data_IF_328585508660
#
_entry.id   IF_328585508660
#
_cell.length_a   1.000
_cell.length_b   1.000
_cell.length_c   1.000
_cell.angle_alpha   90.00
_cell.angle_beta   90.00
_cell.angle_gamma   90.00
#
_symmetry.space_group_name_H-M   'P 1'
#
loop_
_entity.id
_entity.type
_entity.pdbx_description
1 polymer ?
#
# COMPACT_ATOMS: atom_id res chain seq x y z
N UNK A 1 9.96 -36.53 19.58
CA UNK A 1 10.40 -35.40 18.99
C UNK A 1 9.80 -34.42 17.39
N UNK A 2 9.06 -33.55 18.00
CA UNK A 2 8.54 -32.75 16.01
C UNK A 2 9.46 -31.90 16.26
N UNK A 3 9.65 -31.77 15.38
CA UNK A 3 10.90 -31.06 14.59
C UNK A 3 10.08 -29.28 15.09
N UNK A 4 10.72 -28.69 15.50
CA UNK A 4 9.75 -26.91 16.76
C UNK A 4 9.48 -26.11 15.55
N UNK A 5 9.17 -25.40 15.97
CA UNK A 5 8.42 -24.16 15.52
C UNK A 5 9.86 -23.02 15.15
N UNK A 6 10.56 -23.14 14.15
CA UNK A 6 11.90 -21.77 14.04
C UNK A 6 12.10 -21.59 12.47
N UNK A 7 10.51 -21.35 11.86
CA UNK A 7 11.04 -21.10 10.63
C UNK A 7 10.24 -19.90 9.81
N UNK A 8 9.73 -19.42 10.80
CA UNK A 8 9.11 -17.75 10.69
C UNK A 8 9.63 -16.73 9.87
N UNK A 9 10.92 -16.57 10.44
CA UNK A 9 11.53 -15.11 9.67
C UNK A 9 12.69 -15.89 9.08
N UNK A 10 12.80 -16.12 7.71
CA UNK A 10 13.74 -16.70 7.04
C UNK A 10 13.44 -14.58 6.14
N UNK A 11 14.56 -14.50 6.30
CA UNK A 11 15.13 -13.37 5.48
C UNK A 11 15.52 -13.70 4.29
N UNK A 12 14.46 -13.13 3.16
CA UNK A 12 14.86 -13.68 1.61
C UNK A 12 13.77 -12.34 0.41
N UNK A 13 13.93 -11.33 0.88
CA UNK A 13 13.69 -10.50 -0.07
C UNK A 13 14.76 -9.72 -0.60
N UNK A 14 14.97 -10.60 -1.65
CA UNK A 14 15.74 -9.95 -3.70
C UNK A 14 15.73 -10.45 -4.30
N UNK A 15 14.15 -10.75 -4.96
CA UNK A 15 13.76 -11.47 -6.11
C UNK A 15 14.44 -12.72 -6.83
N UNK A 16 13.00 -13.65 -6.53
CA UNK A 16 12.81 -14.70 -6.69
C UNK A 16 11.62 -15.93 -6.50
N UNK A 17 11.02 -15.62 -6.03
CA UNK A 17 10.07 -16.26 -4.82
C UNK A 17 8.87 -16.25 -4.47
N UNK A 18 7.39 -15.88 -5.02
CA UNK A 18 6.44 -15.20 -4.60
C UNK A 18 5.85 -16.06 -3.52
N UNK A 19 6.44 -16.23 -2.16
CA UNK A 19 6.58 -16.49 -1.07
C UNK A 19 5.09 -15.60 -0.73
N UNK A 20 3.81 -17.34 -0.21
CA UNK A 20 2.53 -16.80 -0.01
C UNK A 20 2.29 -15.72 0.92
N UNK A 21 1.68 -14.32 0.42
CA UNK A 21 1.31 -13.29 1.09
C UNK A 21 0.22 -13.36 1.33
N UNK A 22 -0.12 -12.84 2.80
CA UNK A 22 -2.07 -12.34 2.97
C UNK A 22 -2.38 -11.35 2.22
N UNK A 23 -1.79 -9.91 1.93
CA UNK A 23 -2.34 -9.37 1.04
C UNK A 23 -1.59 -9.05 0.25
N UNK A 24 -2.44 -8.56 -1.08
CA UNK A 24 -1.86 -8.79 -2.87
C UNK A 24 -1.03 -7.35 -2.49
N UNK A 25 0.02 -7.42 -3.65
CA UNK A 25 0.53 -6.25 -4.10
C UNK A 25 0.33 -4.97 -4.06
N UNK A 26 -1.54 -4.91 -4.68
CA UNK A 26 -2.19 -3.13 -4.37
C UNK A 26 -2.34 -3.07 -2.62
N UNK A 27 -2.41 -3.71 -1.88
CA UNK A 27 -2.38 -3.25 -0.64
C UNK A 27 -1.00 -3.03 -0.08
N UNK A 28 -0.18 -4.00 -0.45
CA UNK A 28 1.26 -3.24 0.08
C UNK A 28 1.78 -1.90 -0.92
N UNK A 29 1.44 -2.00 -2.43
CA UNK A 29 1.73 -0.80 -2.87
C UNK A 29 0.72 0.47 -1.85
N UNK A 30 -0.24 0.27 -1.27
CA UNK A 30 -1.49 1.57 -0.85
C UNK A 30 -0.63 1.40 1.05
N UNK A 31 0.08 0.95 1.33
CA UNK A 31 0.60 0.48 2.78
C UNK A 31 1.73 1.24 2.54
N UNK A 32 2.45 1.74 1.34
CA UNK A 32 3.81 2.41 0.91
C UNK A 32 3.61 3.54 1.14
N UNK A 33 2.43 4.22 0.37
CA UNK A 33 2.15 4.86 -0.39
C UNK A 33 1.42 5.69 1.04
N UNK A 34 0.75 4.88 1.87
CA UNK A 34 0.25 5.36 3.26
C UNK A 34 1.25 6.05 4.18
N UNK A 35 2.38 5.16 4.42
CA UNK A 35 3.30 5.53 5.62
C UNK A 35 4.31 6.81 4.69
N UNK A 36 4.29 6.76 3.19
CA UNK A 36 5.55 7.91 2.48
C UNK A 36 4.73 8.52 1.63
N UNK A 37 4.12 8.95 1.35
CA UNK A 37 2.95 9.71 0.27
C UNK A 37 4.15 10.34 -1.20
N UNK A 38 4.73 11.14 -0.73
CA UNK A 38 6.29 11.53 -1.83
C UNK A 38 7.08 10.06 -2.17
N UNK A 39 6.94 9.18 -1.86
CA UNK A 39 7.87 7.47 -1.92
C UNK A 39 7.96 7.47 -3.38
N UNK A 40 9.52 7.77 -3.93
CA UNK A 40 9.40 7.08 -5.30
C UNK A 40 9.55 5.66 -5.63
N UNK A 41 8.87 5.87 -6.78
CA UNK A 41 8.02 4.41 -7.29
C UNK A 41 9.20 3.20 -7.35
N UNK A 42 10.03 3.59 -7.69
CA UNK A 42 11.71 2.36 -7.51
C UNK A 42 11.58 2.05 -6.02
N UNK A 43 11.36 2.80 -5.05
CA UNK A 43 11.55 2.48 -3.65
C UNK A 43 10.35 1.90 -3.48
N UNK A 44 9.29 2.12 -3.76
CA UNK A 44 8.03 1.32 -3.44
C UNK A 44 8.31 -0.20 -4.05
N UNK A 45 8.71 0.06 -5.37
CA UNK A 45 8.88 -1.96 -5.92
C UNK A 45 9.92 -2.20 -5.15
N UNK A 46 11.23 -1.68 -4.71
CA UNK A 46 12.15 -2.56 -3.76
C UNK A 46 11.14 -2.83 -2.73
N UNK A 47 10.90 -2.49 -1.88
CA UNK A 47 9.62 -2.73 -0.53
C UNK A 47 8.91 -3.39 -1.07
N UNK A 48 8.15 -3.08 -1.43
CA UNK A 48 7.36 -4.48 -2.04
C UNK A 48 7.29 -5.76 -3.00
N UNK A 49 8.82 -5.17 -3.24
CA UNK A 49 9.29 -7.20 -3.86
C UNK A 49 8.99 -7.27 -5.83
N UNK A 50 8.49 -6.00 -6.10
CA UNK A 50 8.12 -6.47 -7.13
C UNK A 50 8.83 -5.27 -8.21
N UNK A 51 8.58 -5.16 -9.93
CA UNK A 51 9.05 -4.81 -10.87
C UNK A 51 9.01 -3.52 -10.60
N UNK A 52 9.19 -2.00 -11.05
CA UNK A 52 8.93 -0.38 -10.96
C UNK A 52 8.07 -0.38 -12.26
N UNK A 53 7.78 -1.69 -13.41
CA UNK A 53 6.64 -1.80 -14.28
C UNK A 53 5.88 -2.12 -13.30
N UNK A 54 5.42 -2.87 -12.70
CA UNK A 54 4.57 -3.66 -12.03
C UNK A 54 3.75 -2.84 -10.82
N UNK A 55 4.84 -2.13 -10.40
CA UNK A 55 4.65 -0.72 -9.51
C UNK A 55 3.69 -0.05 -10.18
N UNK A 56 4.24 0.92 -11.08
CA UNK A 56 3.21 1.48 -12.17
C UNK A 56 2.05 1.78 -12.55
N UNK A 57 1.82 0.40 -12.68
CA UNK A 57 0.57 -0.51 -13.18
C UNK A 57 -0.30 -0.70 -11.94
N UNK A 58 0.32 -0.82 -11.03
CA UNK A 58 -0.70 -1.28 -9.69
C UNK A 58 -1.04 0.57 -9.51
N UNK A 59 -0.23 0.94 -9.36
CA UNK A 59 -0.44 2.54 -9.03
C UNK A 59 -1.29 3.29 -9.87
N UNK A 60 -1.48 2.49 -11.51
CA UNK A 60 -2.34 2.98 -12.70
C UNK A 60 -3.79 2.58 -12.37
N UNK A 61 -3.82 1.57 -11.77
CA UNK A 61 -5.16 0.71 -11.45
C UNK A 61 -5.55 1.04 -10.01
N UNK A 62 -4.96 1.52 -9.18
CA UNK A 62 -5.43 1.96 -7.77
C UNK A 62 -6.04 3.70 -8.26
N UNK A 63 -5.43 4.50 -9.21
CA UNK A 63 -5.99 5.97 -9.70
C UNK A 63 -7.22 5.59 -10.80
N UNK A 64 -7.29 4.72 -11.52
CA UNK A 64 -8.53 4.31 -12.45
C UNK A 64 -9.69 4.28 -11.27
N UNK A 65 -9.50 3.43 -10.44
CA UNK A 65 -10.47 3.09 -9.08
C UNK A 65 -10.42 4.05 -8.50
N UNK A 66 -10.12 5.06 -8.18
CA UNK A 66 -10.58 6.21 -7.21
C UNK A 66 -9.91 5.88 -5.66
N UNK A 67 -8.91 4.93 -5.61
CA UNK A 67 -8.84 4.83 -4.26
C UNK A 67 -7.11 5.23 -3.91
N UNK A 68 -6.31 6.26 -5.35
CA UNK A 68 -5.88 7.12 -4.88
C UNK A 68 -6.30 7.85 -5.89
N UNK A 69 -5.63 9.34 -5.56
CA UNK A 69 -5.30 10.59 -6.40
C UNK A 69 -3.20 10.90 -6.97
N UNK A 70 -3.54 11.14 -8.24
CA UNK A 70 -1.97 11.60 -8.43
C UNK A 70 -1.69 12.66 -8.42
N UNK A 71 -0.85 13.62 -7.41
CA UNK A 71 -0.41 14.72 -7.84
C UNK A 71 0.91 15.42 -8.09
N UNK A 72 1.09 16.15 -8.78
CA UNK A 72 2.57 16.89 -9.08
C UNK A 72 2.87 17.63 -8.81
N UNK A 73 4.09 17.22 -7.60
CA UNK A 73 4.39 18.56 -6.27
C UNK A 73 5.76 18.49 -7.26
N UNK A 74 6.41 19.78 -7.60
CA UNK A 74 7.33 20.03 -8.31
C UNK A 74 8.34 18.90 -9.61
N UNK A 75 9.18 18.63 -8.68
CA UNK A 75 9.74 17.28 -9.26
C UNK A 75 9.23 15.52 -8.93
N UNK A 76 8.72 16.01 -7.76
CA UNK A 76 7.95 14.46 -7.39
C UNK A 76 6.40 14.36 -7.52
N UNK A 77 6.55 13.04 -7.69
CA UNK A 77 4.69 12.78 -7.33
C UNK A 77 4.63 12.38 -6.01
N UNK A 78 2.60 13.01 -5.65
CA UNK A 78 2.68 12.90 -4.21
C UNK A 78 1.14 12.24 -4.25
N UNK A 79 0.72 11.59 -3.51
CA UNK A 79 -0.21 10.62 -3.54
C UNK A 79 -1.72 10.82 -2.59
N UNK A 80 -2.77 10.77 -2.90
CA UNK A 80 -3.86 11.14 -1.64
C UNK A 80 -4.47 9.73 -1.48
N UNK A 81 -4.90 9.17 -0.08
CA UNK A 81 -5.64 8.04 -0.39
C UNK A 81 -6.77 8.41 -0.23
N UNK A 82 -8.21 8.01 -0.87
CA UNK A 82 -9.43 7.68 -0.40
C UNK A 82 -10.10 7.10 0.77
N UNK A 83 -9.78 7.12 2.07
CA UNK A 83 -9.55 6.37 2.91
C UNK A 83 -10.94 5.68 3.05
N UNK A 84 -12.23 6.43 2.63
CA UNK A 84 -13.60 6.44 3.28
C UNK A 84 -14.63 5.16 2.02
N UNK A 85 -13.56 4.93 0.94
CA UNK A 85 -13.78 4.05 0.03
C UNK A 85 -14.34 2.72 0.13
N UNK A 86 -15.34 1.67 0.20
CA UNK A 86 -15.30 0.65 0.27
C UNK A 86 -14.63 -0.15 -0.43
N UNK A 87 -13.97 -1.68 0.76
CA UNK A 87 -13.21 -2.49 -0.31
C UNK A 87 -14.10 -3.57 -1.15
N UNK A 88 -13.58 -3.25 -2.59
CA UNK A 88 -14.37 -3.53 -3.80
C UNK A 88 -15.02 -5.29 -3.84
N UNK A 89 -14.00 -6.26 -2.54
CA UNK A 89 -14.68 -7.45 -2.81
C UNK A 89 -16.00 -7.57 -2.13
N UNK A 90 -17.07 -8.21 -2.21
CA UNK A 90 -18.45 -8.36 -1.89
C UNK A 90 -18.53 -8.71 -0.52
N UNK A 91 -17.23 -9.74 0.32
CA UNK A 91 -17.07 -9.92 1.21
C UNK A 91 -16.71 -8.85 2.51
N UNK A 92 -16.10 -8.06 2.10
CA UNK A 92 -15.34 -6.96 2.12
C UNK A 92 -15.62 -5.79 2.43
N UNK A 93 -17.25 -5.40 1.35
CA UNK A 93 -17.85 -4.21 0.98
C UNK A 93 -18.18 -3.09 2.10
N UNK A 94 -18.53 -4.09 3.50
CA UNK A 94 -18.21 -3.29 4.55
C UNK A 94 -17.38 -2.70 5.36
N UNK A 95 -16.11 -2.61 4.68
CA UNK A 95 -14.99 -2.28 5.06
C UNK A 95 -14.46 -1.03 4.13
N UNK A 96 -13.63 -0.20 4.41
CA UNK A 96 -13.00 0.71 4.08
C UNK A 96 -11.37 0.62 3.67
N UNK A 97 -11.28 1.27 2.85
CA UNK A 97 -9.81 1.55 2.45
C UNK A 97 -9.36 1.77 3.97
N UNK A 98 -9.39 2.74 4.49
CA UNK A 98 -9.29 3.54 6.08
C UNK A 98 -9.02 3.06 7.25
N UNK A 99 -10.04 1.80 6.85
CA UNK A 99 -10.04 0.72 8.25
C UNK A 99 -8.96 -0.30 8.21
N UNK A 100 -8.36 -0.86 6.57
CA UNK A 100 -7.62 -1.67 6.41
C UNK A 100 -6.39 -1.37 6.60
N UNK A 101 -6.28 0.04 6.41
CA UNK A 101 -4.73 1.03 6.67
C UNK A 101 -4.54 0.97 8.16
N UNK A 102 -5.68 0.97 8.86
CA UNK A 102 -4.94 1.40 10.11
C UNK A 102 -5.13 -0.14 11.28
N UNK A 103 -5.41 -1.14 10.49
CA UNK A 103 -4.80 -2.27 11.35
C UNK A 103 -3.10 -2.56 11.05
N UNK A 104 -2.71 -1.73 10.17
CA UNK A 104 -1.15 -1.68 10.01
C UNK A 104 -0.31 -0.68 9.91
N UNK A 105 -0.86 0.14 10.81
CA UNK A 105 -0.50 1.58 10.54
C UNK A 105 -0.67 2.03 12.02
N UNK A 106 0.57 3.23 12.43
CA UNK A 106 0.14 3.42 13.57
C UNK A 106 -0.65 4.48 13.57
N UNK A 107 -0.81 5.66 14.67
CA UNK A 107 -1.96 6.37 14.84
C UNK A 107 -1.21 8.07 14.06
N UNK A 108 -0.35 7.64 14.17
CA UNK A 108 0.72 9.03 13.78
C UNK A 108 0.75 9.25 12.34
N UNK A 109 0.53 7.70 11.23
CA UNK A 109 0.74 7.50 10.23
C UNK A 109 -0.56 7.99 9.54
N UNK A 110 -1.52 7.25 10.01
CA UNK A 110 -3.08 7.55 9.89
C UNK A 110 -3.72 9.30 10.13
N UNK A 111 -3.13 9.54 10.91
CA UNK A 111 -3.41 11.03 11.59
C UNK A 111 -2.96 11.86 9.67
N UNK A 112 -1.22 11.72 9.44
CA UNK A 112 -1.02 11.60 8.49
C UNK A 112 -1.17 11.74 6.75
N UNK A 113 -2.20 10.20 6.86
CA UNK A 113 -2.91 9.87 5.90
C UNK A 113 -4.28 10.54 5.17
N UNK A 114 -4.72 11.14 6.49
CA UNK A 114 -5.90 11.68 6.96
C UNK A 114 -5.90 13.53 6.65
N UNK A 115 -4.96 14.01 6.71
CA UNK A 115 -4.37 15.56 7.07
C UNK A 115 -4.38 15.99 5.34
N UNK A 116 -3.60 14.68 4.52
CA UNK A 116 -3.68 14.98 3.45
C UNK A 116 -5.07 14.88 2.67
N UNK A 117 -6.15 13.90 3.00
CA UNK A 117 -7.14 14.38 2.54
C UNK A 117 -7.91 15.74 2.51
N UNK A 118 -7.75 16.40 3.23
CA UNK A 118 -8.61 17.56 3.49
C UNK A 118 -8.14 18.73 2.73
N UNK A 119 -6.99 18.84 2.10
CA UNK A 119 -6.66 19.81 1.37
C UNK A 119 -6.73 20.20 -0.21
N UNK A 120 -8.56 19.96 -0.20
CA UNK A 120 -9.11 19.58 -1.72
C UNK A 120 -10.45 20.08 -1.36
N UNK A 121 -11.30 21.06 -0.44
CA UNK A 121 -12.44 20.95 0.02
C UNK A 121 -12.55 22.87 -0.49
#
# INVERSE_FOLDING_TARGET
MKPSDTDAYRDDFPGGHKQWTFLNNHAHVLLCLARNPDMVLREVALQVGITERATQKIIKDLVDCGVIERYRVGRCNSYRIHLDLPLRHPLETRHTVGELLAMFLTEEEMRRARSMGIAGA
#
